data_IF_442143638351
#
_entry.id   IF_442143638351
#
_cell.length_a   1.000
_cell.length_b   1.000
_cell.length_c   1.000
_cell.angle_alpha   90.00
_cell.angle_beta   90.00
_cell.angle_gamma   90.00
#
_symmetry.space_group_name_H-M   'P 1'
#
loop_
_entity.id
_entity.type
_entity.pdbx_description
1 polymer ?
#
# COMPACT_ATOMS: atom_id res chain seq x y z
N UNK A 1 76.26 25.41 11.46
CA UNK A 1 76.18 24.43 12.41
C UNK A 1 74.74 24.64 13.05
N UNK A 2 73.60 23.39 13.10
CA UNK A 2 72.22 23.77 13.63
C UNK A 2 71.54 24.17 12.16
N UNK A 3 70.57 23.38 11.48
CA UNK A 3 69.00 22.65 11.89
C UNK A 3 69.29 21.69 10.73
N UNK A 4 69.99 20.59 10.73
CA UNK A 4 69.35 19.20 9.87
C UNK A 4 68.50 18.28 11.15
N UNK A 5 67.54 18.55 11.77
CA UNK A 5 66.79 18.03 12.92
C UNK A 5 65.35 18.04 12.80
N UNK A 6 64.50 18.45 11.33
CA UNK A 6 63.71 18.80 11.69
C UNK A 6 62.86 17.85 10.23
N UNK A 7 63.90 17.04 9.50
CA UNK A 7 63.51 16.02 8.34
C UNK A 7 63.19 14.58 9.20
N UNK A 8 63.23 14.53 9.99
CA UNK A 8 62.81 12.96 10.36
C UNK A 8 62.11 12.33 11.79
N UNK A 9 60.99 13.73 11.22
CA UNK A 9 60.10 13.13 12.30
C UNK A 9 58.55 12.98 11.55
N UNK A 10 58.72 13.52 9.51
CA UNK A 10 57.60 13.29 9.31
C UNK A 10 57.40 12.12 8.68
N UNK A 11 58.35 11.54 8.29
CA UNK A 11 58.64 9.89 7.98
C UNK A 11 58.29 8.76 8.32
N UNK A 12 58.06 8.59 9.21
CA UNK A 12 57.64 7.69 10.14
C UNK A 12 56.20 7.05 10.51
N UNK A 13 55.45 8.06 10.13
CA UNK A 13 53.88 7.78 10.06
C UNK A 13 53.14 7.87 8.41
N UNK A 14 53.80 7.30 7.75
CA UNK A 14 53.38 7.04 6.13
C UNK A 14 53.83 5.51 5.48
N UNK A 15 54.13 4.88 6.49
CA UNK A 15 54.57 3.51 5.82
C UNK A 15 53.80 2.29 5.89
N UNK A 16 52.92 2.28 6.34
CA UNK A 16 51.57 1.48 7.24
C UNK A 16 49.72 1.78 6.90
N UNK A 17 49.87 2.31 5.98
CA UNK A 17 48.40 2.42 4.80
C UNK A 17 48.40 1.87 3.86
N UNK A 18 49.08 0.74 3.43
CA UNK A 18 49.23 0.09 2.21
C UNK A 18 48.01 -1.16 2.14
N UNK A 19 47.13 -0.56 2.22
CA UNK A 19 46.11 -2.48 1.91
C UNK A 19 44.82 -1.27 1.11
N UNK A 20 44.45 -1.35 0.00
CA UNK A 20 43.07 -0.88 -0.60
C UNK A 20 42.19 -1.97 -0.04
N UNK A 21 42.40 -3.14 0.39
CA UNK A 21 41.57 -4.45 0.78
C UNK A 21 40.83 -3.62 2.54
N UNK A 22 41.23 -3.47 2.78
CA UNK A 22 41.02 -2.74 4.52
C UNK A 22 39.91 -1.18 3.83
N UNK A 23 40.03 -0.92 2.97
CA UNK A 23 39.19 0.39 2.87
C UNK A 23 38.03 -0.28 2.74
N UNK A 24 38.38 -1.32 1.28
CA UNK A 24 37.32 -2.23 0.63
C UNK A 24 36.25 -2.81 1.73
N UNK A 25 36.94 -3.51 2.66
CA UNK A 25 36.58 -3.94 3.32
C UNK A 25 35.93 -3.71 4.46
N UNK A 26 35.84 -2.28 4.90
CA UNK A 26 35.05 -1.61 5.51
C UNK A 26 34.23 -0.58 5.19
N UNK A 27 34.27 -0.67 3.76
CA UNK A 27 32.81 0.09 3.05
C UNK A 27 31.66 -1.34 2.86
N UNK A 28 32.50 -2.77 2.46
CA UNK A 28 31.39 -3.57 2.17
C UNK A 28 31.09 -4.28 3.74
N UNK A 29 31.52 -3.78 4.95
CA UNK A 29 30.68 -3.87 6.07
C UNK A 29 29.76 -2.67 6.25
N UNK A 30 29.82 -1.74 6.24
CA UNK A 30 29.07 -0.69 6.10
C UNK A 30 27.83 -1.02 5.14
N UNK A 31 28.18 -1.52 3.87
CA UNK A 31 26.65 -2.03 2.89
C UNK A 31 26.31 -3.09 3.58
N UNK A 32 26.54 -3.86 4.48
CA UNK A 32 25.86 -4.79 5.01
C UNK A 32 24.71 -4.57 6.31
N UNK A 33 25.36 -3.69 6.85
CA UNK A 33 24.45 -3.37 7.92
C UNK A 33 23.48 -2.37 7.68
N UNK A 34 23.19 -1.34 6.60
CA UNK A 34 22.62 -0.73 6.14
C UNK A 34 21.53 -1.45 5.46
N UNK A 35 20.90 -3.26 4.88
CA UNK A 35 20.25 -3.81 4.48
C UNK A 35 19.26 -3.92 5.56
N UNK A 36 19.08 -3.39 6.69
CA UNK A 36 18.00 -3.30 7.60
C UNK A 36 16.80 -3.21 7.18
N UNK A 37 16.28 -4.33 6.61
CA UNK A 37 14.48 -4.14 6.03
C UNK A 37 13.46 -3.46 7.04
N UNK A 38 14.03 -1.57 6.37
CA UNK A 38 12.19 -1.39 7.26
C UNK A 38 11.00 -1.65 7.00
N UNK A 39 11.18 -2.79 6.94
CA UNK A 39 9.70 -3.38 7.00
C UNK A 39 9.29 -2.76 8.33
N UNK A 40 8.15 -1.78 8.45
CA UNK A 40 7.10 -1.84 9.33
C UNK A 40 6.63 -2.96 10.25
N UNK A 41 7.75 -3.43 11.28
CA UNK A 41 7.19 -4.47 12.09
C UNK A 41 5.99 -4.31 13.17
N UNK A 42 4.92 -4.31 12.63
CA UNK A 42 3.59 -4.21 13.32
C UNK A 42 4.21 -4.82 14.38
N UNK A 43 4.01 -4.15 15.84
CA UNK A 43 4.21 -4.37 16.97
C UNK A 43 3.50 -5.21 17.34
N UNK A 44 3.37 -6.68 17.45
CA UNK A 44 2.16 -7.74 17.35
C UNK A 44 1.64 -7.63 19.11
N UNK A 45 0.96 -6.25 18.99
CA UNK A 45 0.26 -6.65 20.46
C UNK A 45 -0.23 -8.06 20.50
N UNK A 46 -0.44 -8.45 21.57
CA UNK A 46 -0.82 -10.02 22.05
C UNK A 46 -2.03 -10.51 21.83
N UNK A 47 -2.66 -10.14 20.69
CA UNK A 47 -3.45 -11.45 20.56
C UNK A 47 -3.70 -12.86 20.32
N UNK A 48 -4.49 -13.38 20.98
CA UNK A 48 -4.78 -14.70 20.90
C UNK A 48 -4.25 -14.94 19.28
N UNK A 49 -3.84 -16.13 19.47
CA UNK A 49 -3.12 -16.79 18.86
C UNK A 49 -3.80 -17.90 18.27
N UNK A 50 -3.86 -18.75 17.14
CA UNK A 50 -4.43 -19.86 17.14
C UNK A 50 -3.69 -20.95 15.75
N UNK A 51 -3.12 -22.19 16.10
CA UNK A 51 -1.96 -22.98 15.51
C UNK A 51 -3.13 -24.23 15.27
N UNK A 52 -2.87 -24.84 14.09
CA UNK A 52 -3.22 -26.16 13.53
C UNK A 52 -2.66 -26.55 12.54
N UNK A 53 -2.36 -27.62 12.35
CA UNK A 53 -1.80 -28.61 11.63
C UNK A 53 -2.64 -28.76 10.16
N UNK A 54 -1.60 -28.67 9.17
CA UNK A 54 -2.17 -28.36 7.98
C UNK A 54 -2.46 -30.06 7.42
N UNK A 55 -3.30 -29.78 6.49
CA UNK A 55 -4.15 -31.19 6.28
C UNK A 55 -3.14 -32.24 5.52
N UNK A 56 -2.13 -32.27 4.63
CA UNK A 56 -1.18 -32.65 3.75
C UNK A 56 -0.09 -32.90 4.46
N UNK A 57 0.49 -31.99 4.60
CA UNK A 57 2.07 -31.70 4.30
C UNK A 57 2.39 -31.73 6.07
N UNK A 58 1.47 -32.11 6.77
CA UNK A 58 1.63 -31.52 8.43
C UNK A 58 2.53 -30.34 8.99
N UNK A 59 2.31 -29.31 8.22
CA UNK A 59 2.72 -28.11 8.51
C UNK A 59 1.81 -27.91 9.92
N UNK A 60 2.57 -27.01 10.60
CA UNK A 60 1.80 -25.63 11.86
C UNK A 60 1.68 -24.45 10.99
N UNK A 61 0.47 -24.38 10.79
CA UNK A 61 0.02 -22.91 10.68
C UNK A 61 -0.68 -22.01 11.80
N UNK A 62 -0.19 -21.18 12.08
CA UNK A 62 -0.53 -20.05 13.12
C UNK A 62 -0.44 -18.73 12.68
N UNK A 63 -1.45 -18.13 13.32
CA UNK A 63 -2.16 -16.98 12.89
C UNK A 63 -3.37 -16.19 14.11
N UNK A 64 -2.84 -14.81 14.17
CA UNK A 64 -3.33 -14.63 15.07
C UNK A 64 -4.71 -13.83 14.68
N UNK A 65 -6.20 -13.92 15.37
CA UNK A 65 -7.11 -14.38 15.47
C UNK A 65 -7.95 -13.15 15.87
N UNK A 66 -7.24 -12.19 15.64
CA UNK A 66 -7.47 -10.45 15.59
C UNK A 66 -8.83 -10.20 14.63
N UNK A 67 -9.59 -9.85 15.10
CA UNK A 67 -10.47 -9.20 13.87
C UNK A 67 -10.11 -7.64 12.94
N UNK A 68 -8.58 -7.17 14.00
CA UNK A 68 -7.85 -5.98 13.11
C UNK A 68 -6.84 -6.34 12.42
N UNK A 69 -6.30 -7.73 12.17
CA UNK A 69 -5.02 -8.45 11.87
C UNK A 69 -5.27 -9.20 10.93
N UNK A 70 -4.58 -8.69 9.68
CA UNK A 70 -5.16 -9.10 8.00
C UNK A 70 -4.32 -10.42 8.01
N UNK A 71 -4.82 -11.41 7.63
CA UNK A 71 -4.08 -12.57 7.39
C UNK A 71 -3.93 -12.89 5.63
N UNK A 72 -4.72 -12.36 4.74
CA UNK A 72 -4.61 -12.10 3.29
C UNK A 72 -5.67 -11.29 2.99
N UNK A 73 -4.54 -10.05 2.05
CA UNK A 73 -5.23 -9.25 1.08
C UNK A 73 -4.74 -9.43 -0.41
N UNK A 74 -5.57 -8.97 -1.00
CA UNK A 74 -5.37 -8.81 -2.66
C UNK A 74 -5.70 -7.60 -2.80
N UNK A 75 -4.65 -7.21 -4.02
CA UNK A 75 -4.58 -6.00 -4.74
C UNK A 75 -4.79 -6.54 -6.02
N UNK A 76 -5.33 -5.47 -7.09
CA UNK A 76 -5.51 -5.32 -8.41
C UNK A 76 -5.18 -4.15 -8.84
N UNK A 77 -4.07 -4.14 -9.88
CA UNK A 77 -3.66 -2.62 -10.96
C UNK A 77 -2.20 -2.86 -11.34
N UNK A 78 -2.07 -1.72 -11.50
CA UNK A 78 -0.26 -1.75 -12.07
C UNK A 78 -0.11 -1.70 -13.41
N UNK A 79 0.93 -0.61 -13.84
CA UNK A 79 1.34 -0.83 -14.90
C UNK A 79 1.15 1.20 -15.63
N UNK A 80 1.56 1.87 -16.61
CA UNK A 80 1.39 2.63 -16.68
C UNK A 80 0.06 3.15 -16.99
N UNK A 81 -1.17 2.46 -17.92
CA UNK A 81 -2.11 3.14 -18.00
C UNK A 81 -3.36 2.14 -16.92
N UNK A 82 -2.80 1.53 -16.37
CA UNK A 82 -3.39 0.91 -14.67
C UNK A 82 -4.73 1.60 -14.36
N UNK A 83 -5.62 0.87 -14.19
CA UNK A 83 -6.78 0.83 -12.49
C UNK A 83 -5.91 1.09 -11.37
N UNK A 84 -6.27 2.21 -10.41
CA UNK A 84 -6.06 2.89 -9.37
C UNK A 84 -7.26 2.46 -8.36
N UNK A 85 -6.77 1.51 -7.64
CA UNK A 85 -7.82 0.96 -6.68
C UNK A 85 -7.66 1.77 -5.00
N UNK A 86 -9.07 1.92 -4.66
CA UNK A 86 -8.81 2.65 -3.31
C UNK A 86 -9.21 1.73 -2.46
N UNK A 87 -9.06 0.84 -2.49
CA UNK A 87 -8.97 -0.36 -1.67
C UNK A 87 -8.20 -1.88 -2.20
N UNK A 88 -8.12 -2.62 -1.00
CA UNK A 88 -8.30 -4.13 -1.45
C UNK A 88 -9.81 -4.71 -2.21
N UNK A 89 -8.94 -5.34 -3.11
CA UNK A 89 -10.27 -6.71 -3.39
C UNK A 89 -10.94 -7.63 -2.44
N UNK A 90 -10.07 -8.11 -1.80
CA UNK A 90 -10.48 -8.66 -0.88
C UNK A 90 -9.48 -8.57 0.35
N UNK A 91 -9.91 -8.39 1.55
CA UNK A 91 -9.31 -8.73 2.94
C UNK A 91 -10.00 -9.81 3.98
N UNK A 92 -8.98 -10.35 4.43
CA UNK A 92 -9.43 -11.63 5.15
C UNK A 92 -8.77 -11.33 6.47
N UNK A 93 -9.36 -11.33 7.66
CA UNK A 93 -8.87 -10.94 8.74
C UNK A 93 -8.88 -12.36 10.05
N UNK A 94 -8.07 -12.23 10.96
CA UNK A 94 -7.36 -13.21 12.00
C UNK A 94 -9.30 -13.53 12.43
N UNK A 95 -10.22 -13.44 12.53
CA UNK A 95 -11.57 -14.02 13.48
C UNK A 95 -12.01 -14.28 12.19
N UNK A 96 -11.82 -14.52 10.85
CA UNK A 96 -12.42 -14.80 9.82
C UNK A 96 -13.95 -13.60 9.20
N UNK A 97 -13.51 -12.85 9.70
CA UNK A 97 -13.92 -11.42 9.15
C UNK A 97 -13.51 -11.47 7.23
N UNK A 98 -14.30 -11.41 6.80
CA UNK A 98 -13.50 -10.82 5.00
C UNK A 98 -14.69 -9.56 4.44
N UNK A 99 -13.81 -8.58 4.21
CA UNK A 99 -14.34 -7.40 3.26
C UNK A 99 -13.93 -7.93 1.76
N UNK A 100 -15.22 -7.18 0.91
CA UNK A 100 -14.72 -7.66 -0.15
C UNK A 100 -15.12 -6.04 -1.27
N UNK A 101 -13.73 -5.60 -1.63
CA UNK A 101 -13.63 -3.69 -2.00
C UNK A 101 -13.55 -2.97 -0.48
N UNK A 102 -14.74 -1.92 -0.59
CA UNK A 102 -14.46 -0.92 0.54
C UNK A 102 -15.92 -1.24 0.95
N UNK A 103 -17.17 -2.33 0.80
CA UNK A 103 -18.31 -1.79 0.39
C UNK A 103 -19.09 -3.27 0.90
N UNK A 104 -18.69 -4.26 0.99
CA UNK A 104 -18.87 -5.46 1.29
C UNK A 104 -18.41 -6.49 2.24
N UNK A 105 -19.23 -7.27 3.55
CA UNK A 105 -18.74 -7.57 4.23
C UNK A 105 -19.27 -9.07 4.82
N UNK A 106 -18.26 -10.20 4.78
CA UNK A 106 -18.97 -11.66 5.27
C UNK A 106 -17.95 -11.47 6.54
N UNK A 107 -18.28 -13.22 6.47
CA UNK A 107 -17.64 -14.10 7.95
C UNK A 107 -17.40 -15.92 7.06
N UNK A 108 -16.14 -15.80 7.46
CA UNK A 108 -15.64 -17.68 7.62
C UNK A 108 -15.78 -17.93 8.34
N UNK A 109 -16.65 -18.99 8.98
CA UNK A 109 -16.54 -19.65 10.62
C UNK A 109 -14.86 -20.19 10.39
N UNK A 110 -14.20 -20.49 11.45
CA UNK A 110 -13.46 -21.28 11.75
C UNK A 110 -12.60 -22.03 10.93
N UNK A 111 -14.03 -23.20 10.68
CA UNK A 111 -12.95 -24.56 10.18
C UNK A 111 -13.04 -23.87 8.59
N UNK A 112 -13.58 -23.31 7.90
CA UNK A 112 -13.93 -22.72 6.96
C UNK A 112 -12.30 -21.73 6.67
N UNK A 113 -11.59 -20.94 7.46
CA UNK A 113 -10.83 -20.40 7.43
C UNK A 113 -9.81 -21.22 7.61
N UNK A 114 -9.45 -22.04 8.53
CA UNK A 114 -8.46 -22.89 8.83
C UNK A 114 -8.19 -23.96 6.92
N UNK A 115 -9.47 -24.37 6.47
CA UNK A 115 -9.62 -25.11 5.12
C UNK A 115 -8.62 -24.08 3.93
N UNK A 116 -9.15 -23.11 4.52
CA UNK A 116 -8.52 -22.08 3.14
C UNK A 116 -6.99 -21.81 3.22
N UNK A 117 -6.78 -21.64 5.04
CA UNK A 117 -5.03 -21.06 5.08
C UNK A 117 -4.74 -22.81 4.51
N UNK A 118 -5.12 -23.68 5.17
CA UNK A 118 -4.41 -25.33 5.10
C UNK A 118 -4.52 -25.23 3.51
N UNK A 119 -5.06 -25.15 2.42
CA UNK A 119 -4.91 -25.04 1.16
C UNK A 119 -4.15 -24.25 0.11
N UNK A 120 -4.15 -23.02 0.98
CA UNK A 120 -3.22 -21.90 0.32
C UNK A 120 -1.38 -22.32 0.82
N UNK A 121 -1.64 -22.63 1.73
CA UNK A 121 -0.06 -23.15 2.33
C UNK A 121 0.56 -24.45 2.42
N UNK A 122 -0.38 -25.32 2.18
CA UNK A 122 -0.13 -27.12 1.67
C UNK A 122 -0.10 -27.57 0.37
N UNK A 123 -1.43 -27.01 -0.11
CA UNK A 123 -1.86 -27.73 -1.96
C UNK A 123 -1.44 -26.76 -2.80
N UNK A 124 -1.48 -25.44 -2.27
CA UNK A 124 -0.67 -24.64 -3.25
C UNK A 124 0.69 -23.70 -3.04
N UNK A 125 0.85 -24.25 -1.50
CA UNK A 125 2.63 -24.42 -1.47
C UNK A 125 3.21 -22.81 -1.51
N UNK A 126 2.10 -21.68 -1.40
CA UNK A 126 2.61 -20.47 -1.48
C UNK A 126 4.13 -20.06 -1.04
N UNK A 127 4.06 -20.51 0.63
CA UNK A 127 5.39 -20.17 1.36
C UNK A 127 6.55 -20.93 1.14
N UNK A 128 6.66 -21.27 -0.42
CA UNK A 128 7.44 -22.45 -0.55
C UNK A 128 8.46 -21.98 -1.91
N UNK A 129 7.39 -21.25 -2.57
CA UNK A 129 7.47 -20.50 -3.75
C UNK A 129 9.37 -19.88 -3.77
N UNK A 130 9.78 -20.11 -5.18
CA UNK A 130 11.22 -19.11 -4.92
C UNK A 130 10.80 -17.72 -5.35
N UNK A 131 9.90 -17.75 -6.58
CA UNK A 131 9.89 -16.62 -7.44
C UNK A 131 8.67 -15.94 -6.64
N UNK A 132 8.61 -14.65 -6.12
CA UNK A 132 7.66 -13.58 -5.70
C UNK A 132 6.96 -12.78 -6.94
N UNK A 133 7.39 -12.37 -7.69
CA UNK A 133 6.75 -11.35 -9.06
C UNK A 133 6.74 -12.52 -10.48
N UNK A 134 5.52 -13.09 -10.72
CA UNK A 134 4.98 -13.72 -11.70
C UNK A 134 4.04 -12.38 -12.92
N UNK A 135 5.06 -11.68 -13.30
CA UNK A 135 4.94 -10.49 -14.38
C UNK A 135 6.21 -10.37 -15.28
N UNK A 136 6.07 -10.62 -16.22
CA UNK A 136 7.16 -10.03 -17.75
C UNK A 136 6.76 -9.32 -18.80
N UNK A 137 5.12 -8.65 -18.67
CA UNK A 137 4.91 -7.68 -19.55
C UNK A 137 4.51 -6.14 -18.67
N UNK A 138 5.57 -5.05 -19.00
CA UNK A 138 5.68 -4.26 -18.23
C UNK A 138 4.26 -3.28 -18.77
N UNK A 139 3.31 -2.29 -17.90
CA UNK A 139 2.32 -1.62 -17.75
C UNK A 139 1.24 -2.26 -18.02
N UNK A 140 1.04 -3.40 -17.07
CA UNK A 140 -0.37 -4.06 -17.63
C UNK A 140 -0.75 -4.55 -15.97
N UNK A 141 -2.01 -4.55 -15.57
CA UNK A 141 -2.39 -4.64 -14.22
C UNK A 141 -2.47 -6.38 -13.94
N UNK A 142 -1.58 -6.11 -12.25
CA UNK A 142 -1.94 -7.86 -11.70
C UNK A 142 -2.15 -7.33 -10.42
N UNK A 143 -2.30 -8.90 -9.99
CA UNK A 143 -2.87 -9.29 -8.63
C UNK A 143 -2.00 -9.40 -7.75
N UNK A 144 -2.00 -8.94 -7.09
CA UNK A 144 -1.13 -8.51 -5.39
C UNK A 144 -1.77 -9.69 -4.60
N UNK A 145 -0.76 -10.87 -4.06
CA UNK A 145 -1.58 -11.20 -3.12
C UNK A 145 -0.38 -11.15 -1.59
N UNK A 146 -0.67 -10.59 -0.73
CA UNK A 146 -0.31 -10.47 0.61
C UNK A 146 -0.81 -11.93 1.87
N UNK A 147 0.55 -12.53 2.35
CA UNK A 147 -0.49 -13.29 3.53
C UNK A 147 0.51 -13.11 4.20
N UNK A 148 -0.08 -13.18 5.57
CA UNK A 148 0.55 -12.95 7.16
C UNK A 148 0.47 -14.41 7.85
N UNK A 149 1.14 -15.42 7.92
CA UNK A 149 0.99 -16.51 8.87
C UNK A 149 2.41 -16.89 9.48
N UNK A 150 2.28 -17.55 9.90
CA UNK A 150 3.55 -18.10 11.10
C UNK A 150 4.33 -16.63 11.39
N UNK A 151 4.00 -15.78 11.32
CA UNK A 151 4.96 -14.47 11.96
C UNK A 151 5.84 -14.01 10.51
N UNK A 152 5.28 -14.15 8.99
CA UNK A 152 5.97 -14.02 8.29
C UNK A 152 4.70 -13.21 7.22
N UNK A 153 5.75 -12.09 6.60
CA UNK A 153 4.73 -11.92 5.72
C UNK A 153 5.51 -12.00 3.92
N UNK A 154 4.36 -12.67 3.38
CA UNK A 154 4.80 -12.62 1.91
C UNK A 154 3.89 -12.04 0.73
N UNK A 155 4.59 -11.57 0.24
CA UNK A 155 3.96 -10.75 -1.15
C UNK A 155 4.46 -11.92 -2.46
N UNK A 156 2.96 -11.93 -3.33
CA UNK A 156 3.31 -12.67 -4.55
C UNK A 156 2.56 -11.90 -5.33
N UNK A 157 3.21 -11.29 -6.78
CA UNK A 157 2.68 -10.59 -7.90
C UNK A 157 1.93 -11.93 -8.58
N UNK A 158 1.01 -11.39 -9.54
CA UNK A 158 0.64 -12.50 -10.49
C UNK A 158 -0.36 -11.52 -11.37
N UNK A 159 0.53 -12.00 -12.55
CA UNK A 159 0.15 -10.73 -14.01
C UNK A 159 0.56 -12.30 -15.23
N UNK A 160 0.73 -10.73 -16.57
CA UNK A 160 0.50 -11.85 -18.03
C UNK A 160 2.58 -12.03 -17.41
N UNK A 161 2.42 -13.56 -17.81
CA UNK A 161 3.71 -14.35 -17.43
C UNK A 161 3.67 -15.50 -18.37
N UNK A 162 5.25 -15.52 -18.70
CA UNK A 162 5.62 -16.18 -20.32
C UNK A 162 5.93 -15.81 -21.14
N UNK A 163 5.82 -14.40 -21.83
CA UNK A 163 6.54 -14.08 -22.24
C UNK A 163 7.93 -14.04 -22.70
N UNK A 164 8.82 -14.41 -21.42
CA UNK A 164 10.12 -14.67 -21.20
C UNK A 164 10.23 -16.39 -21.25
N UNK A 165 11.63 -16.76 -21.33
CA UNK A 165 11.80 -17.82 -21.10
C UNK A 165 11.49 -18.40 -19.63
N UNK A 166 11.14 -19.51 -19.35
CA UNK A 166 11.04 -19.79 -17.75
C UNK A 166 10.95 -20.92 -17.40
N UNK A 167 11.80 -20.94 -16.49
CA UNK A 167 11.78 -22.54 -15.56
C UNK A 167 10.40 -23.19 -15.36
N UNK A 168 10.31 -24.48 -15.47
CA UNK A 168 9.34 -25.88 -15.22
C UNK A 168 8.83 -25.27 -13.89
N UNK A 169 9.76 -24.77 -12.91
CA UNK A 169 8.98 -24.99 -11.73
C UNK A 169 8.47 -22.98 -11.62
N UNK A 170 8.88 -22.63 -12.67
CA UNK A 170 8.43 -21.09 -12.48
C UNK A 170 7.11 -21.19 -12.99
N UNK A 171 6.91 -21.94 -13.72
CA UNK A 171 5.53 -22.34 -14.84
C UNK A 171 4.41 -22.60 -13.84
N UNK A 172 5.28 -23.79 -12.54
CA UNK A 172 4.58 -24.52 -11.77
C UNK A 172 3.98 -24.03 -10.72
N UNK A 173 4.78 -22.95 -10.37
CA UNK A 173 4.38 -21.95 -9.35
C UNK A 173 3.48 -20.70 -9.63
N UNK A 174 3.66 -19.92 -10.89
CA UNK A 174 2.50 -19.32 -11.59
C UNK A 174 1.36 -20.06 -11.58
N UNK A 175 1.36 -21.41 -11.85
CA UNK A 175 0.33 -22.07 -12.30
C UNK A 175 -0.84 -22.41 -10.83
N UNK A 176 -0.09 -22.31 -9.51
CA UNK A 176 -0.38 -22.70 -8.25
C UNK A 176 -0.64 -21.38 -7.55
N UNK A 177 0.03 -20.13 -8.00
CA UNK A 177 -0.59 -18.78 -7.65
C UNK A 177 -2.13 -18.97 -8.09
N UNK A 178 -2.61 -19.20 -9.45
CA UNK A 178 -3.11 -18.76 -9.99
C UNK A 178 -4.57 -19.76 -9.40
N UNK A 179 -4.60 -20.75 -8.87
CA UNK A 179 -5.33 -21.69 -8.60
C UNK A 179 -5.62 -21.07 -6.90
N UNK A 180 -4.74 -20.91 -6.38
CA UNK A 180 -4.57 -20.11 -4.87
C UNK A 180 -5.53 -18.91 -4.83
N UNK A 181 -5.24 -17.94 -6.27
CA UNK A 181 -6.21 -16.82 -6.48
C UNK A 181 -7.62 -17.20 -6.49
N UNK A 182 -7.81 -18.22 -7.36
CA UNK A 182 -9.23 -18.91 -7.60
C UNK A 182 -9.53 -19.91 -5.96
N UNK A 183 -9.01 -20.35 -5.56
CA UNK A 183 -9.68 -20.45 -3.83
C UNK A 183 -9.86 -20.08 -2.78
N UNK A 184 -9.09 -18.57 -2.81
CA UNK A 184 -9.38 -17.42 -2.14
C UNK A 184 -10.49 -17.21 -2.97
N UNK A 185 -11.13 -16.72 -3.73
CA UNK A 185 -12.32 -16.08 -4.08
C UNK A 185 -13.44 -16.79 -4.46
N UNK A 186 -12.99 -18.16 -4.34
CA UNK A 186 -14.23 -19.16 -4.25
C UNK A 186 -14.67 -19.22 -2.43
N UNK A 187 -13.55 -19.15 -1.68
CA UNK A 187 -14.16 -18.92 -0.12
C UNK A 187 -14.73 -17.98 0.58
N UNK A 188 -14.67 -16.82 -0.44
CA UNK A 188 -15.36 -15.01 -0.06
C UNK A 188 -16.65 -15.27 -0.92
N UNK A 189 -17.22 -16.40 -1.33
CA UNK A 189 -18.81 -16.53 -2.24
C UNK A 189 -19.67 -16.46 -1.20
N UNK A 190 -19.69 -16.65 -0.26
CA UNK A 190 -21.20 -16.86 0.77
C UNK A 190 -21.94 -15.20 0.99
N UNK A 191 -22.53 -15.49 1.82
CA UNK A 191 -23.99 -14.11 1.87
C UNK A 191 -23.14 -13.16 2.41
N UNK A 192 -23.20 -11.59 1.95
CA UNK A 192 -22.71 -10.80 2.57
C UNK A 192 -23.69 -9.83 2.80
N UNK A 193 -23.29 -8.58 4.17
CA UNK A 193 -24.01 -7.38 4.46
C UNK A 193 -22.80 -6.19 3.91
N UNK A 194 -23.63 -5.38 3.84
CA UNK A 194 -23.03 -3.84 3.43
C UNK A 194 -22.03 -3.52 4.29
N UNK A 195 -20.54 -3.29 4.23
CA UNK A 195 -19.64 -3.08 5.22
C UNK A 195 -20.08 -1.20 5.43
N UNK A 196 -20.08 -1.22 6.63
CA UNK A 196 -19.92 0.61 7.12
C UNK A 196 -19.04 1.21 7.60
N UNK A 197 -17.77 1.35 7.55
CA UNK A 197 -16.90 1.83 8.02
C UNK A 197 -17.19 3.72 8.58
N UNK A 198 -17.21 3.31 10.13
CA UNK A 198 -17.83 4.73 10.67
C UNK A 198 -16.39 5.80 11.02
N UNK A 199 -15.48 5.52 10.21
CA UNK A 199 -14.37 6.53 10.30
C UNK A 199 -13.54 6.12 8.72
N UNK A 200 -13.68 7.56 8.28
CA UNK A 200 -13.02 8.10 6.71
C UNK A 200 -11.85 8.67 6.51
N UNK A 201 -11.62 8.18 5.65
CA UNK A 201 -10.13 9.10 4.98
C UNK A 201 -10.57 9.77 3.79
N UNK A 202 -10.52 11.31 3.79
CA UNK A 202 -10.69 11.81 2.63
C UNK A 202 -9.61 11.54 1.53
N UNK A 203 -10.18 11.72 0.58
CA UNK A 203 -9.02 11.70 -0.49
C UNK A 203 -9.57 12.95 -1.63
N UNK A 204 -8.73 13.94 -2.05
CA UNK A 204 -9.01 14.78 -3.00
C UNK A 204 -7.97 15.18 -3.38
N UNK A 205 -8.22 15.50 -4.92
CA UNK A 205 -7.18 16.16 -5.88
C UNK A 205 -8.77 16.87 -7.04
N UNK A 206 -7.44 18.12 -7.49
CA UNK A 206 -8.10 18.77 -8.87
C UNK A 206 -8.30 18.20 -10.11
N UNK A 207 -9.70 18.75 -10.62
CA UNK A 207 -10.03 18.25 -11.83
C UNK A 207 -10.47 19.47 -12.80
N UNK A 208 -10.17 19.11 -13.98
CA UNK A 208 -10.37 19.55 -14.95
C UNK A 208 -11.37 19.71 -15.72
N UNK A 209 -12.07 18.38 -15.57
CA UNK A 209 -13.32 17.26 -16.58
C UNK A 209 -14.42 17.40 -15.40
N UNK A 210 -14.84 18.48 -14.61
CA UNK A 210 -16.17 18.70 -13.82
C UNK A 210 -17.14 18.39 -14.46
N UNK A 211 -18.41 18.37 -14.11
CA UNK A 211 -19.35 17.72 -14.85
C UNK A 211 -20.18 19.19 -14.96
N UNK A 212 -20.20 19.96 -15.57
CA UNK A 212 -21.04 21.72 -15.42
C UNK A 212 -22.07 21.76 -15.80
N UNK A 213 -22.83 20.51 -15.93
CA UNK A 213 -24.08 19.98 -16.43
C UNK A 213 -25.05 19.74 -15.00
N UNK A 214 -24.02 19.28 -13.99
CA UNK A 214 -24.73 19.16 -12.38
C UNK A 214 -24.14 20.46 -11.76
N UNK A 215 -25.28 20.77 -10.73
CA UNK A 215 -24.79 21.96 -9.56
C UNK A 215 -23.90 21.22 -9.03
N UNK A 216 -22.61 21.82 -8.78
CA UNK A 216 -21.54 21.64 -7.86
C UNK A 216 -21.10 22.36 -6.40
N UNK A 217 -21.61 21.55 -5.26
CA UNK A 217 -21.82 22.52 -4.15
C UNK A 217 -20.29 23.05 -3.92
N UNK A 218 -20.64 24.31 -3.21
CA UNK A 218 -19.10 25.06 -2.58
C UNK A 218 -18.46 23.95 -1.40
N UNK A 219 -17.03 24.12 -1.25
CA UNK A 219 -16.35 23.24 -0.17
C UNK A 219 -17.21 23.43 0.90
N UNK A 220 -17.72 22.49 2.07
CA UNK A 220 -18.85 22.92 3.84
C UNK A 220 -17.62 22.97 4.58
N UNK A 221 -16.73 22.68 4.50
CA UNK A 221 -15.29 22.42 5.75
C UNK A 221 -14.76 24.15 5.97
N UNK A 222 -14.34 24.84 6.90
CA UNK A 222 -13.83 25.88 7.13
C UNK A 222 -12.57 25.48 7.98
N UNK A 223 -12.24 24.14 8.41
CA UNK A 223 -10.79 23.46 8.78
C UNK A 223 -9.53 23.83 8.33
N UNK A 224 -10.01 23.78 6.77
CA UNK A 224 -8.78 23.22 5.60
C UNK A 224 -9.02 23.44 4.27
N UNK A 225 -8.72 24.23 3.50
CA UNK A 225 -9.27 24.28 1.94
C UNK A 225 -8.95 22.97 1.37
N UNK A 226 -9.71 23.12 0.35
CA UNK A 226 -9.42 21.84 -1.29
C UNK A 226 -7.71 21.66 -1.78
N UNK A 227 -7.64 22.90 -2.01
CA UNK A 227 -6.41 23.40 -2.24
C UNK A 227 -5.43 23.06 -1.39
N UNK A 228 -5.39 22.75 -0.04
CA UNK A 228 -4.62 22.25 1.21
C UNK A 228 -4.50 21.17 0.81
N UNK A 229 -6.02 20.45 1.14
CA UNK A 229 -6.00 19.01 0.97
C UNK A 229 -5.62 18.20 -0.25
N UNK A 230 -5.73 18.98 -1.54
CA UNK A 230 -5.31 17.99 -2.45
C UNK A 230 -3.43 18.35 -2.98
N UNK A 231 -2.94 19.59 -2.32
CA UNK A 231 -1.68 19.95 -2.22
C UNK A 231 -1.30 18.82 -1.05
N UNK A 232 -1.75 18.32 0.23
CA UNK A 232 -0.94 17.42 0.61
C UNK A 232 -0.77 16.19 0.32
N UNK A 233 -2.25 15.67 -0.51
CA UNK A 233 -2.41 14.53 -0.58
C UNK A 233 -1.41 13.87 -1.63
N UNK A 234 -1.66 14.84 -2.71
CA UNK A 234 -1.55 14.74 -4.35
C UNK A 234 0.05 15.59 -4.74
N UNK A 235 0.44 16.24 -3.74
CA UNK A 235 1.63 17.47 -4.25
C UNK A 235 1.14 18.78 -4.49
N UNK A 236 1.50 19.66 -5.19
CA UNK A 236 1.46 21.13 -6.06
C UNK A 236 1.22 20.23 -7.36
N UNK A 237 0.13 20.83 -7.95
CA UNK A 237 0.37 20.57 -9.81
C UNK A 237 1.36 21.72 -10.51
N UNK A 238 2.23 21.40 -10.91
CA UNK A 238 2.97 21.81 -11.98
C UNK A 238 2.49 23.20 -12.49
N UNK A 239 3.32 24.20 -12.37
CA UNK A 239 2.52 25.24 -13.54
C UNK A 239 3.14 24.74 -15.39
N UNK A 240 2.50 23.83 -15.43
CA UNK A 240 2.84 23.54 -16.83
C UNK A 240 1.75 24.26 -18.25
N UNK A 241 2.37 25.47 -18.52
CA UNK A 241 2.06 26.65 -19.74
C UNK A 241 1.37 25.82 -21.11
N UNK A 242 1.44 24.00 -21.08
CA UNK A 242 1.06 24.18 -22.92
C UNK A 242 -0.37 23.20 -22.36
N UNK A 243 -0.92 22.45 -22.06
CA UNK A 243 -2.19 21.77 -21.63
C UNK A 243 -3.35 22.99 -21.19
N UNK A 244 -4.73 22.37 -21.81
CA UNK A 244 -5.78 22.89 -21.46
C UNK A 244 -6.38 22.38 -20.69
N UNK A 245 -5.34 20.93 -20.29
CA UNK A 245 -6.27 20.02 -18.63
C UNK A 245 -4.94 19.37 -18.18
N UNK A 246 -4.56 19.88 -17.59
CA UNK A 246 -3.13 19.20 -16.83
C UNK A 246 -3.96 18.35 -15.94
N UNK A 247 -3.11 17.05 -16.31
CA UNK A 247 -3.57 15.88 -15.24
C UNK A 247 -2.42 15.60 -14.78
N UNK A 248 -3.27 14.98 -13.34
CA UNK A 248 -2.44 14.99 -12.11
C UNK A 248 -2.35 13.66 -11.88
N UNK A 249 -1.26 12.60 -11.61
CA UNK A 249 -1.38 11.06 -11.54
C UNK A 249 -1.75 10.32 -10.30
N UNK A 250 -1.67 11.28 -9.06
CA UNK A 250 -2.20 11.08 -8.32
C UNK A 250 -4.03 11.21 -8.06
N UNK A 251 -4.53 9.79 -7.05
CA UNK A 251 -5.47 9.53 -7.12
C UNK A 251 -6.16 9.16 -8.66
N UNK A 252 -5.82 8.93 -9.70
CA UNK A 252 -6.35 8.66 -10.91
C UNK A 252 -5.16 7.11 -11.13
N UNK A 253 -4.06 7.42 -11.20
CA UNK A 253 -3.27 6.44 -11.25
C UNK A 253 -2.56 5.91 -10.24
N UNK A 254 -2.08 6.77 -9.18
CA UNK A 254 -1.02 6.51 -8.36
C UNK A 254 -1.94 6.98 -7.05
N UNK A 255 -0.97 6.31 -5.79
CA UNK A 255 -1.45 5.97 -4.56
C UNK A 255 -1.22 8.01 -4.06
N UNK A 256 -1.55 8.41 -3.10
CA UNK A 256 -1.39 9.60 -2.58
C UNK A 256 -0.42 9.50 -1.82
N UNK A 257 0.20 10.77 -1.24
CA UNK A 257 1.76 10.15 -0.18
C UNK A 257 1.14 10.17 1.32
N UNK A 258 -0.07 10.72 1.31
CA UNK A 258 -0.50 10.83 2.81
C UNK A 258 -2.16 11.07 2.17
N UNK A 259 -3.10 10.49 3.64
CA UNK A 259 -4.80 10.82 3.76
C UNK A 259 -4.82 11.77 4.47
N UNK A 260 -6.30 12.09 4.49
CA UNK A 260 -6.76 12.87 5.52
C UNK A 260 -7.62 12.50 6.47
N UNK A 261 -7.49 11.83 7.69
CA UNK A 261 -8.62 11.68 8.35
C UNK A 261 -9.76 12.55 8.90
N UNK A 262 -10.57 12.08 8.76
CA UNK A 262 -11.92 13.18 9.15
C UNK A 262 -12.23 13.25 10.56
N UNK A 263 -12.83 13.92 11.09
CA UNK A 263 -13.66 14.01 12.06
C UNK A 263 -15.46 13.44 12.21
N UNK A 264 -15.47 13.28 12.88
CA UNK A 264 -17.51 12.78 12.97
C UNK A 264 -18.00 14.58 12.54
N UNK A 265 -17.95 15.62 12.59
CA UNK A 265 -18.48 16.78 12.02
C UNK A 265 -18.01 17.02 10.42
N UNK A 266 -17.10 16.81 10.13
CA UNK A 266 -16.21 16.75 8.30
C UNK A 266 -17.02 15.97 8.05
N UNK A 267 -17.19 14.41 8.29
CA UNK A 267 -18.11 13.26 7.75
C UNK A 267 -19.70 13.95 7.33
N UNK A 268 -20.11 14.52 8.71
CA UNK A 268 -21.00 14.68 8.29
C UNK A 268 -21.53 15.86 7.46
N UNK A 269 -20.94 16.55 7.13
CA UNK A 269 -21.18 18.00 6.58
C UNK A 269 -20.47 17.90 4.94
N UNK A 270 -19.71 17.10 4.32
CA UNK A 270 -19.03 16.28 3.06
C UNK A 270 -20.32 15.84 3.01
N UNK A 271 -20.87 14.52 3.79
CA UNK A 271 -21.79 13.67 3.68
C UNK A 271 -23.15 14.20 3.01
N UNK A 272 -23.41 15.10 3.63
CA UNK A 272 -24.62 15.92 3.48
C UNK A 272 -24.52 16.52 1.88
N UNK A 273 -23.34 16.81 1.63
CA UNK A 273 -22.95 17.82 0.29
C UNK A 273 -23.31 17.08 -0.76
N UNK A 274 -22.60 15.86 -0.33
CA UNK A 274 -22.78 14.92 -1.62
C UNK A 274 -23.87 14.16 -1.57
N UNK A 275 -25.13 14.52 -0.78
CA UNK A 275 -26.21 13.78 -0.85
C UNK A 275 -26.21 12.40 -0.63
N UNK A 276 -25.16 11.77 0.62
CA UNK A 276 -24.86 10.44 0.93
C UNK A 276 -24.02 9.91 -0.08
N UNK A 277 -23.92 10.34 -1.25
CA UNK A 277 -22.47 9.35 -2.04
C UNK A 277 -21.50 9.48 -1.52
N UNK A 278 -20.36 8.85 -1.35
CA UNK A 278 -19.16 8.35 -1.36
C UNK A 278 -17.85 9.03 -2.28
N UNK A 279 -18.30 9.64 -3.10
CA UNK A 279 -17.75 10.56 -3.95
C UNK A 279 -18.30 11.46 -4.50
N UNK A 280 -17.78 12.87 -5.09
CA UNK A 280 -18.10 14.07 -6.21
C UNK A 280 -17.24 14.86 -6.28
N UNK A 281 -17.72 16.01 -6.88
CA UNK A 281 -17.08 17.50 -6.99
C UNK A 281 -17.66 18.33 -6.16
N UNK A 282 -16.21 19.24 -6.26
CA UNK A 282 -16.82 20.78 -5.17
C UNK A 282 -16.17 21.60 -5.75
N UNK A 283 -16.27 22.90 -5.56
CA UNK A 283 -15.94 24.23 -6.09
C UNK A 283 -15.84 25.17 -5.27
N UNK A 284 -14.17 25.56 -5.12
CA UNK A 284 -13.74 26.49 -4.02
C UNK A 284 -12.80 27.41 -5.25
N UNK A 285 -12.85 28.74 -4.79
CA UNK A 285 -11.89 29.27 -5.71
C UNK A 285 -11.43 29.76 -7.03
N UNK A 286 -12.65 29.63 -7.63
CA UNK A 286 -12.53 29.26 -9.46
C UNK A 286 -12.01 28.00 -9.54
N UNK A 287 -12.05 27.61 -9.22
CA UNK A 287 -11.68 25.44 -9.23
C UNK A 287 -12.13 24.66 -8.68
N UNK A 288 -11.98 23.67 -9.32
CA UNK A 288 -12.64 21.98 -9.62
C UNK A 288 -12.34 21.13 -8.81
N UNK A 289 -12.51 20.64 -7.53
CA UNK A 289 -11.75 19.36 -6.79
C UNK A 289 -12.70 18.11 -7.01
N UNK A 290 -12.47 16.53 -7.22
CA UNK A 290 -13.43 15.36 -6.93
C UNK A 290 -12.45 14.87 -5.15
N UNK A 291 -13.33 14.93 -4.60
CA UNK A 291 -13.58 14.67 -3.46
C UNK A 291 -13.99 12.91 -3.31
N UNK A 292 -13.27 12.20 -2.26
CA UNK A 292 -13.79 10.97 -2.18
C UNK A 292 -13.90 10.48 -0.80
N UNK A 293 -14.40 10.08 -0.22
CA UNK A 293 -14.65 9.57 1.34
C UNK A 293 -14.85 8.08 1.38
N UNK A 294 -13.40 7.62 1.69
CA UNK A 294 -12.86 6.27 1.98
C UNK A 294 -13.06 5.55 3.01
N UNK A 295 -14.21 4.82 3.25
CA UNK A 295 -14.12 3.99 4.79
C UNK A 295 -13.17 3.54 5.00
N UNK A 296 -12.26 3.54 6.37
CA UNK A 296 -11.51 2.60 6.69
C UNK A 296 -11.35 1.22 7.22
N UNK A 297 -10.82 0.24 6.90
CA UNK A 297 -10.99 -1.43 6.76
C UNK A 297 -10.68 -1.17 8.62
N UNK A 298 -10.74 -2.55 9.07
CA UNK A 298 -10.33 -2.68 10.56
C UNK A 298 -8.69 -2.54 10.91
N UNK A 299 -8.18 -2.51 10.40
CA UNK A 299 -6.58 -2.74 10.57
C UNK A 299 -5.88 -1.69 10.30
N UNK A 300 -7.21 -0.44 9.38
CA UNK A 300 -6.16 0.64 8.91
C UNK A 300 -6.88 1.44 10.17
N UNK A 301 -7.82 1.57 11.26
CA UNK A 301 -8.14 2.23 11.79
C UNK A 301 -7.24 1.86 13.18
N UNK A 302 -6.28 0.83 12.94
CA UNK A 302 -4.58 0.77 14.12
C UNK A 302 -3.56 1.16 13.46
N UNK A 303 -3.97 0.83 12.56
CA UNK A 303 -2.67 1.61 11.57
C UNK A 303 -2.10 2.77 11.49
N UNK A 304 -3.54 3.29 11.41
CA UNK A 304 -3.60 4.57 10.90
C UNK A 304 -2.67 4.97 9.62
N UNK A 305 -3.14 4.03 8.48
CA UNK A 305 -2.41 3.82 7.16
C UNK A 305 -3.54 3.17 6.14
N UNK A 306 -3.62 3.93 5.25
CA UNK A 306 -4.53 3.16 4.09
C UNK A 306 -3.99 2.31 3.34
N UNK A 307 -4.56 1.16 3.01
CA UNK A 307 -4.22 -0.03 2.04
C UNK A 307 -4.86 0.31 0.69
N UNK A 308 -3.78 0.75 -0.14
CA UNK A 308 -4.10 1.21 -1.84
C UNK A 308 -3.25 1.10 -2.07
N UNK A 309 -3.48 0.44 -3.34
CA UNK A 309 -2.86 -0.10 -4.54
C UNK A 309 -2.60 1.19 -6.11
N UNK A 310 -1.98 1.51 -6.97
CA UNK A 310 -1.94 2.04 -7.78
C UNK A 310 -0.65 1.58 -9.13
N UNK A 311 -0.89 2.12 -10.01
CA UNK A 311 0.10 1.97 -11.07
C UNK A 311 1.71 2.10 -11.00
N UNK A 312 2.18 2.47 -10.13
CA UNK A 312 3.40 3.04 -10.17
C UNK A 312 4.26 1.84 -8.79
N UNK A 313 3.09 1.10 -8.33
CA UNK A 313 3.37 0.34 -7.28
C UNK A 313 3.93 -1.38 -7.33
N UNK A 314 5.04 -1.84 -7.30
CA UNK A 314 5.44 -2.97 -7.46
C UNK A 314 5.14 -3.81 -5.91
N UNK A 315 5.32 -2.75 -4.84
CA UNK A 315 4.83 -4.21 -3.63
C UNK A 315 3.70 -3.20 -2.96
N UNK A 316 3.30 -3.85 -1.73
CA UNK A 316 2.23 -2.91 -1.44
C UNK A 316 2.50 -2.01 -0.35
N UNK A 317 2.55 -0.41 -0.80
CA UNK A 317 2.77 0.60 0.07
C UNK A 317 1.61 0.96 0.99
N UNK A 318 1.30 1.28 2.22
CA UNK A 318 0.58 2.07 3.18
C UNK A 318 0.39 3.66 2.26
N UNK A 319 -0.77 3.71 2.71
CA UNK A 319 -0.64 5.63 2.72
C UNK A 319 -0.98 6.07 4.29
N UNK A 320 -0.26 6.71 4.94
CA UNK A 320 -0.08 7.27 6.22
C UNK A 320 -1.60 8.19 6.17
N UNK A 321 -2.31 8.42 7.33
CA UNK A 321 -3.11 8.92 7.62
C UNK A 321 -2.45 10.22 8.56
N UNK A 322 -3.17 11.59 8.27
CA UNK A 322 -2.87 12.26 9.09
C UNK A 322 -4.02 12.61 9.54
N UNK A 323 -4.15 12.88 11.28
CA UNK A 323 -4.93 13.41 12.45
C UNK A 323 -5.14 14.59 12.68
N UNK A 324 -5.72 15.76 12.18
CA UNK A 324 -5.62 17.35 12.75
C UNK A 324 -5.42 17.97 12.04
N UNK A 325 -4.48 19.16 12.17
CA UNK A 325 -4.76 20.07 11.21
C UNK A 325 -3.72 19.92 9.80
N UNK A 326 -4.67 20.12 8.55
CA UNK A 326 -3.76 20.07 7.13
C UNK A 326 -2.67 20.98 7.02
N UNK A 327 -1.87 20.55 6.16
CA UNK A 327 -0.71 21.97 6.34
C UNK A 327 -1.02 22.69 4.99
N UNK A 328 -0.50 23.98 5.22
CA UNK A 328 -0.58 25.03 3.98
C UNK A 328 0.07 24.69 3.37
N UNK A 329 -0.92 25.09 2.06
CA UNK A 329 0.19 24.70 0.61
C UNK A 329 1.47 25.73 0.51
N UNK A 330 2.29 25.02 0.21
CA UNK A 330 3.31 25.36 -0.02
C UNK A 330 3.88 26.78 -0.70
N UNK A 331 4.49 27.84 -0.34
CA UNK A 331 4.33 28.86 -1.40
C UNK A 331 5.98 28.25 -2.10
N UNK A 332 5.33 28.93 -3.38
CA UNK A 332 7.05 28.62 -4.67
C UNK A 332 7.54 29.37 -3.54
N UNK A 333 8.85 28.53 -3.78
CA UNK A 333 10.57 29.31 -3.19
C UNK A 333 11.05 29.56 -4.96
N UNK A 334 10.74 31.20 -5.09
CA UNK A 334 11.21 31.61 -6.30
C UNK A 334 12.30 31.36 -6.38
N UNK A 335 12.84 30.40 -7.80
CA UNK A 335 13.91 29.97 -8.81
C UNK A 335 15.29 30.76 -8.48
N UNK A 336 16.08 31.26 -8.40
CA UNK A 336 17.44 32.08 -8.10
C UNK A 336 18.04 31.89 -9.10
#
# INVERSE_FOLDING_TARGET
MHKAFLYRWIDYTQKHLRSPLLLLSAMLVIVLISGCDTSPISKSQSGQSTTFTGSSTQQQITYNTSGNEVLIRTFYGGGQKGTFNLGPQISIYGDGTYILGLNRQGKLDTTALQQLLSTLVDTDGLLSFKRQLFFDIPDQDATFLDINSDGKHLELMYGAFGSQPASAQDKDEYQRLGKALATLSHAVQGPTTAYQGKVVALLTYQTFSANLKQTIPDWPIADFTLAQAATFECGIIPEDDVSSNPTVPCLQFTIPEHAILLDARQIQNIETALNGKQAGDFFEDSQYYTVILRPLLPDELQSKTLAMFGSSQIQFIGVPLLEGSVPPVPTPTPAK
#
